data_IF_021818733170
#
_entry.id   IF_021818733170
#
_cell.length_a   1.000
_cell.length_b   1.000
_cell.length_c   1.000
_cell.angle_alpha   90.00
_cell.angle_beta   90.00
_cell.angle_gamma   90.00
#
_symmetry.space_group_name_H-M   'P 1'
#
loop_
_entity.id
_entity.type
_entity.pdbx_description
1 polymer ?
#
# COMPACT_ATOMS: atom_id res chain seq x y z
N UNK A 1 -5.09 -16.86 -27.36
CA UNK A 1 -4.03 -17.12 -26.14
C UNK A 1 -4.32 -16.31 -24.87
N UNK A 2 -5.09 -16.60 -24.38
CA UNK A 2 -5.93 -15.53 -22.74
C UNK A 2 -4.44 -15.73 -21.93
N UNK A 3 -4.25 -14.24 -21.31
CA UNK A 3 -3.33 -13.95 -20.23
C UNK A 3 -4.66 -14.26 -19.40
N UNK A 4 -4.82 -15.69 -18.40
CA UNK A 4 -5.10 -15.90 -17.17
C UNK A 4 -3.80 -15.13 -16.12
N UNK A 5 -4.57 -13.86 -15.70
CA UNK A 5 -4.01 -13.08 -15.09
C UNK A 5 -4.70 -13.91 -13.47
N UNK A 6 -3.41 -15.04 -13.02
CA UNK A 6 -3.51 -15.74 -11.53
C UNK A 6 -3.48 -14.19 -10.52
N UNK A 7 -4.13 -13.98 -10.28
CA UNK A 7 -4.56 -12.83 -9.07
C UNK A 7 -4.19 -14.00 -7.84
N UNK A 8 -2.86 -13.81 -7.39
CA UNK A 8 -2.89 -14.81 -6.14
C UNK A 8 -2.81 -13.50 -5.27
N UNK A 9 -4.55 -13.93 -4.51
CA UNK A 9 -4.77 -14.22 -3.29
C UNK A 9 -3.44 -14.15 -2.14
N UNK A 10 -3.18 -13.34 -1.83
CA UNK A 10 -1.81 -13.46 -0.93
C UNK A 10 -3.16 -13.50 0.41
N UNK A 11 -2.51 -14.86 0.75
CA UNK A 11 -3.49 -15.37 2.46
C UNK A 11 -2.45 -14.42 3.21
N UNK A 12 -3.36 -13.89 3.79
CA UNK A 12 -2.75 -12.72 4.71
C UNK A 12 -2.59 -13.74 5.95
N UNK A 13 -1.63 -14.09 6.26
CA UNK A 13 -0.36 -14.23 7.34
C UNK A 13 0.36 -13.71 7.63
N UNK A 14 0.50 -12.54 7.42
CA UNK A 14 1.56 -11.28 8.41
C UNK A 14 0.39 -10.78 9.56
N UNK A 15 0.89 -11.24 10.64
CA UNK A 15 0.44 -10.54 12.44
C UNK A 15 0.14 -9.25 12.09
N UNK A 16 1.02 -8.74 11.33
CA UNK A 16 0.71 -7.25 11.30
C UNK A 16 -0.32 -6.44 10.62
N UNK A 17 -0.86 -7.34 9.34
CA UNK A 17 -1.89 -7.05 8.40
C UNK A 17 -3.68 -7.43 9.83
N UNK A 18 -2.84 -8.59 10.54
CA UNK A 18 -3.86 -8.75 11.11
C UNK A 18 -4.65 -8.07 12.22
N UNK A 19 -3.41 -7.17 12.93
CA UNK A 19 -3.32 -6.43 14.00
C UNK A 19 -4.15 -5.19 13.54
N UNK A 20 -4.14 -4.64 12.12
CA UNK A 20 -4.63 -3.41 11.46
C UNK A 20 -5.92 -3.69 11.10
N UNK A 21 -6.42 -4.82 10.40
CA UNK A 21 -7.89 -5.08 10.42
C UNK A 21 -8.62 -4.87 11.56
N UNK A 22 -7.80 -5.67 12.83
CA UNK A 22 -8.79 -5.34 14.44
C UNK A 22 -9.00 -4.24 14.77
N UNK A 23 -7.95 -3.09 14.11
CA UNK A 23 -7.91 -1.92 14.57
C UNK A 23 -8.85 -1.04 13.59
N UNK A 24 -9.44 -1.86 12.83
CA UNK A 24 -10.37 -0.83 11.94
C UNK A 24 -9.53 0.11 11.40
N UNK A 25 -8.14 0.13 10.87
CA UNK A 25 -7.30 0.63 10.00
C UNK A 25 -7.37 0.22 8.51
N UNK A 26 -7.47 -1.24 8.38
CA UNK A 26 -7.69 -2.35 7.02
C UNK A 26 -9.23 -2.46 7.21
N UNK A 27 -10.18 -1.95 6.26
CA UNK A 27 -11.46 -2.96 5.96
C UNK A 27 -11.58 -4.47 6.01
N UNK A 28 -12.03 -4.96 6.62
CA UNK A 28 -12.60 -6.70 6.51
C UNK A 28 -12.25 -7.17 4.95
N UNK A 29 -12.77 -6.35 4.20
CA UNK A 29 -13.60 -6.30 2.51
C UNK A 29 -11.90 -5.88 1.52
N UNK A 30 -10.92 -4.78 1.89
CA UNK A 30 -10.20 -4.33 1.28
C UNK A 30 -8.92 -5.48 0.94
N UNK A 31 -8.54 -5.73 0.05
CA UNK A 31 -7.44 -6.46 -0.94
C UNK A 31 -6.23 -6.00 -0.16
N UNK A 32 -5.14 -6.69 -0.05
CA UNK A 32 -3.92 -6.28 0.51
C UNK A 32 -3.36 -6.91 -1.38
N UNK A 33 -3.02 -5.66 -1.99
CA UNK A 33 -1.99 -6.00 -3.00
C UNK A 33 -0.39 -6.42 -3.10
N UNK A 34 0.16 -5.75 -2.26
CA UNK A 34 1.63 -6.17 -1.87
C UNK A 34 1.81 -5.77 -0.63
N UNK A 35 2.94 -5.95 0.08
CA UNK A 35 3.46 -5.81 1.08
C UNK A 35 5.14 -6.25 1.07
N UNK A 36 5.48 -5.30 1.75
CA UNK A 36 7.26 -5.61 1.58
C UNK A 36 7.90 -4.49 3.16
N UNK A 37 9.07 -5.48 3.49
CA UNK A 37 9.65 -4.81 4.48
C UNK A 37 10.74 -4.06 4.31
N UNK A 38 11.34 -3.06 4.92
CA UNK A 38 12.57 -1.89 5.25
C UNK A 38 13.73 -3.13 5.34
N UNK A 39 14.91 -3.11 4.36
CA UNK A 39 15.46 -3.68 5.38
C UNK A 39 16.17 -3.40 6.21
N UNK A 40 16.76 -4.35 7.24
CA UNK A 40 17.03 -4.08 8.43
C UNK A 40 18.75 -3.46 8.49
N UNK A 41 19.06 -2.24 8.57
CA UNK A 41 20.49 -1.37 8.32
C UNK A 41 21.17 -1.87 9.89
N UNK A 42 20.75 -1.65 10.71
CA UNK A 42 21.29 -2.22 12.46
C UNK A 42 20.23 -3.03 13.31
N UNK A 43 20.98 -3.28 13.72
CA UNK A 43 20.30 -4.31 14.49
C UNK A 43 18.99 -3.55 15.79
N UNK A 44 19.44 -2.45 15.88
CA UNK A 44 18.77 -1.28 16.83
C UNK A 44 17.68 -1.02 16.32
N UNK A 45 16.96 -0.98 14.82
CA UNK A 45 16.15 -0.15 14.32
C UNK A 45 15.17 -1.61 13.83
N UNK A 46 14.07 -1.47 14.44
CA UNK A 46 13.31 -2.39 13.35
C UNK A 46 12.71 -2.07 12.16
N UNK A 47 12.35 -2.70 11.45
CA UNK A 47 12.52 -2.62 10.25
C UNK A 47 10.71 -2.17 10.23
N UNK A 48 10.84 -1.19 9.44
CA UNK A 48 9.36 -0.54 8.88
C UNK A 48 8.77 -1.40 7.59
N UNK A 49 7.60 -1.50 7.49
CA UNK A 49 6.92 -2.20 6.94
C UNK A 49 5.57 -1.31 6.11
N UNK A 50 5.70 -1.93 4.35
CA UNK A 50 4.51 -1.41 3.86
C UNK A 50 3.68 -1.87 3.74
N UNK A 51 2.71 -1.56 3.54
CA UNK A 51 1.35 -2.46 2.95
C UNK A 51 0.48 -1.48 1.94
N UNK A 52 0.24 -2.30 0.72
CA UNK A 52 -0.54 -1.58 -0.12
C UNK A 52 -1.78 -2.20 -0.50
N UNK A 53 -2.55 -2.10 -0.41
CA UNK A 53 -4.21 -2.62 -0.35
C UNK A 53 -4.77 -1.85 -1.98
N UNK A 54 -6.09 -1.92 -2.30
CA UNK A 54 -6.99 -1.43 -3.17
C UNK A 54 -7.33 -0.12 -2.73
N UNK A 55 -7.28 0.42 -1.58
CA UNK A 55 -7.86 1.16 -1.21
C UNK A 55 -6.85 2.81 -0.86
N UNK A 56 -5.75 2.17 -0.49
CA UNK A 56 -4.56 2.77 -0.06
C UNK A 56 -3.24 2.30 0.28
N UNK A 57 -2.34 3.08 0.55
CA UNK A 57 -1.09 2.68 0.90
C UNK A 57 -0.72 3.31 2.36
N UNK A 58 -0.47 1.98 3.22
CA UNK A 58 0.00 2.17 4.69
C UNK A 58 2.53 2.05 5.17
N UNK A 59 2.05 3.25 5.96
CA UNK A 59 3.53 2.76 6.45
C UNK A 59 3.55 2.49 7.89
N UNK A 60 3.49 0.85 8.25
CA UNK A 60 4.08 1.14 9.54
C UNK A 60 5.57 0.97 10.39
N UNK A 61 5.72 2.03 10.45
CA UNK A 61 6.96 1.87 11.36
C UNK A 61 7.05 1.83 12.90
N UNK A 62 8.17 0.69 13.55
CA UNK A 62 7.98 0.46 14.91
C UNK A 62 9.35 1.61 15.18
N UNK A 63 8.87 2.26 16.64
CA UNK A 63 9.40 2.94 16.92
C UNK A 63 10.19 2.20 18.38
N UNK A 64 10.84 3.26 19.26
CA UNK A 64 11.01 2.64 20.89
C UNK A 64 9.24 2.90 21.96
N UNK A 65 8.59 3.97 21.35
CA UNK A 65 7.46 4.02 21.82
C UNK A 65 6.40 3.10 21.31
N UNK A 66 6.61 2.14 20.30
CA UNK A 66 5.65 1.70 19.86
C UNK A 66 5.28 1.52 18.24
N UNK A 67 4.45 1.89 17.59
CA UNK A 67 4.61 1.87 16.27
C UNK A 67 4.19 3.39 16.00
N UNK A 68 4.57 4.03 14.57
CA UNK A 68 3.62 4.86 13.98
C UNK A 68 2.60 3.87 12.37
N UNK A 69 2.12 5.11 12.46
CA UNK A 69 1.01 4.35 11.25
C UNK A 69 0.75 5.50 10.82
N UNK A 70 1.04 5.43 9.30
CA UNK A 70 0.85 6.60 8.31
C UNK A 70 -0.11 5.84 6.76
N UNK A 71 -1.19 6.86 7.03
CA UNK A 71 -2.47 5.93 6.45
C UNK A 71 -2.32 6.73 5.02
N UNK A 72 -2.50 6.46 3.42
CA UNK A 72 -2.32 7.40 2.43
C UNK A 72 -3.26 6.89 1.91
N UNK A 73 -4.59 7.37 1.47
CA UNK A 73 -5.54 6.86 0.63
C UNK A 73 -4.87 7.78 -0.69
N UNK A 74 -4.92 6.92 -2.42
CA UNK A 74 -4.87 7.03 -3.58
C UNK A 74 -4.98 8.31 -3.95
N UNK A 75 -6.23 9.24 -3.05
CA UNK A 75 -6.55 10.64 -3.85
C UNK A 75 -5.79 11.76 -3.50
N UNK A 76 -5.01 11.35 -2.32
CA UNK A 76 -3.97 12.36 -1.79
C UNK A 76 -2.73 11.73 -2.58
N UNK A 77 -2.09 11.42 -3.71
CA UNK A 77 -1.25 11.27 -4.51
C UNK A 77 -1.20 12.05 -5.93
N UNK A 78 -0.12 13.08 -5.73
CA UNK A 78 0.12 13.64 -6.66
C UNK A 78 1.24 13.24 -7.69
N UNK A 79 2.20 12.78 -7.13
CA UNK A 79 3.47 12.43 -7.55
C UNK A 79 4.33 11.42 -6.42
N UNK A 80 5.10 9.95 -7.60
CA UNK A 80 5.11 8.59 -7.02
C UNK A 80 6.66 8.71 -7.51
N UNK A 81 7.32 9.08 -6.55
CA UNK A 81 8.80 8.36 -6.93
C UNK A 81 9.90 7.35 -6.03
N UNK A 82 10.66 6.48 -7.04
CA UNK A 82 11.49 5.49 -6.38
C UNK A 82 13.11 6.01 -6.92
N UNK A 83 13.92 6.35 -6.05
CA UNK A 83 15.15 6.75 -6.21
C UNK A 83 16.23 5.49 -5.95
N UNK A 84 16.58 4.13 -6.58
CA UNK A 84 18.13 3.41 -6.07
C UNK A 84 19.08 3.94 -6.24
N UNK A 85 19.75 3.56 -4.61
CA UNK A 85 20.85 3.81 -4.00
C UNK A 85 21.82 2.81 -4.31
N UNK A 86 22.77 2.44 -3.81
CA UNK A 86 23.93 1.50 -3.89
C UNK A 86 23.26 -0.15 -3.21
N UNK A 87 22.67 0.04 -2.35
CA UNK A 87 22.28 -0.76 -1.51
C UNK A 87 20.77 -0.95 -1.50
N UNK A 88 19.62 0.09 -1.46
CA UNK A 88 18.30 -0.02 -0.97
C UNK A 88 17.72 0.97 -2.17
N UNK A 89 16.12 1.19 -2.41
CA UNK A 89 15.90 2.30 -2.51
C UNK A 89 14.87 3.14 -1.48
N UNK A 90 14.80 4.26 -2.03
CA UNK A 90 13.77 5.59 -1.13
C UNK A 90 12.93 5.35 -2.10
N UNK A 91 11.28 5.29 -1.80
CA UNK A 91 10.07 5.40 -2.17
C UNK A 91 10.08 6.70 -1.75
N UNK A 92 8.84 7.87 -2.41
CA UNK A 92 8.75 9.02 -1.85
C UNK A 92 7.08 9.40 -2.65
N UNK A 93 6.50 9.88 -2.00
CA UNK A 93 5.42 10.21 -2.47
C UNK A 93 4.91 11.46 -2.13
N UNK A 94 4.93 12.57 -2.95
CA UNK A 94 4.05 13.91 -2.50
C UNK A 94 2.33 13.81 -2.57
N UNK A 95 1.99 13.86 -1.28
CA UNK A 95 0.27 13.98 -1.26
C UNK A 95 -0.16 15.28 -0.93
N UNK A 96 -0.92 15.46 -0.72
CA UNK A 96 -1.71 16.82 -0.47
C UNK A 96 -0.99 17.27 1.26
N UNK A 97 -0.69 16.19 1.53
CA UNK A 97 -0.30 16.66 3.15
C UNK A 97 1.29 16.57 3.29
N UNK A 98 1.79 16.41 2.22
CA UNK A 98 3.32 16.90 2.39
C UNK A 98 3.89 15.89 1.41
N UNK A 99 4.96 15.47 1.89
CA UNK A 99 5.39 14.11 1.24
C UNK A 99 5.95 13.48 2.23
N UNK A 100 5.70 11.97 2.10
CA UNK A 100 5.61 10.81 2.58
C UNK A 100 6.43 10.10 2.19
N UNK A 101 7.95 9.28 2.97
CA UNK A 101 9.45 8.85 2.11
C UNK A 101 9.70 7.51 3.05
N UNK A 102 9.56 6.84 2.24
CA UNK A 102 10.05 5.21 2.89
C UNK A 102 11.34 4.98 2.74
N UNK A 103 12.55 4.63 3.84
CA UNK A 103 13.68 4.41 2.91
C UNK A 103 14.31 2.76 3.18
N UNK A 104 15.52 2.14 2.57
CA UNK A 104 15.81 1.41 3.13
C UNK A 104 14.94 0.07 2.14
N UNK A 105 14.21 -0.11 1.24
CA UNK A 105 12.99 -1.09 0.53
C UNK A 105 14.61 -1.68 -0.44
N UNK A 106 14.45 -3.18 -0.41
CA UNK A 106 14.91 -3.56 -1.64
C UNK A 106 14.14 -3.34 -2.45
N UNK A 107 15.32 -3.69 -3.70
CA UNK A 107 14.87 -3.07 -5.08
C UNK A 107 13.92 -3.38 -6.00
N UNK A 108 13.91 -4.63 -5.96
CA UNK A 108 12.74 -5.10 -6.50
C UNK A 108 11.23 -5.05 -6.06
N UNK A 109 11.00 -4.71 -4.42
CA UNK A 109 10.26 -4.48 -3.62
C UNK A 109 9.56 -3.11 -3.95
N UNK A 110 10.68 -1.85 -3.73
CA UNK A 110 10.31 -0.61 -4.57
C UNK A 110 9.54 -0.55 -5.79
N UNK A 111 10.27 -1.42 -6.29
CA UNK A 111 9.33 -1.31 -7.69
C UNK A 111 8.10 -2.10 -7.98
N UNK A 112 7.83 -3.28 -7.20
CA UNK A 112 6.62 -4.11 -7.16
C UNK A 112 5.80 -3.37 -6.14
N UNK A 113 6.15 -2.37 -5.03
CA UNK A 113 5.50 -1.03 -4.46
C UNK A 113 4.47 -0.63 -5.13
N UNK A 114 5.45 -0.03 -6.30
CA UNK A 114 5.00 1.11 -7.14
C UNK A 114 4.32 0.36 -7.99
N UNK A 115 4.34 -0.65 -8.67
CA UNK A 115 3.46 -1.52 -9.33
C UNK A 115 2.07 -1.50 -8.65
N UNK A 116 2.33 -2.31 -7.73
CA UNK A 116 1.09 -2.68 -6.70
C UNK A 116 0.25 -1.13 -6.30
N UNK A 117 0.63 -0.14 -6.15
CA UNK A 117 0.36 1.32 -6.59
C UNK A 117 -1.12 1.69 -7.40
N UNK A 118 -0.20 1.57 -8.57
CA UNK A 118 -0.35 1.51 -9.86
C UNK A 118 -1.73 0.47 -10.47
N UNK A 119 -1.84 -0.68 -9.76
CA UNK A 119 -2.99 -1.38 -9.63
C UNK A 119 -3.95 -0.92 -8.31
N UNK A 120 -4.01 -0.68 -7.39
CA UNK A 120 -4.90 -0.09 -6.47
C UNK A 120 -5.49 1.37 -6.95
N UNK A 121 -4.44 2.17 -7.90
CA UNK A 121 -5.08 3.13 -8.20
C UNK A 121 -6.08 3.14 -9.23
N UNK A 122 -6.20 2.20 -10.05
CA UNK A 122 -7.03 2.02 -11.47
C UNK A 122 -8.02 0.79 -10.54
N UNK A 123 -8.20 0.11 -9.92
CA UNK A 123 -9.05 -0.80 -9.16
C UNK A 123 -10.12 0.41 -8.63
N UNK A 124 -9.69 1.30 -7.76
CA UNK A 124 -10.31 2.08 -7.67
C UNK A 124 -11.20 3.55 -8.79
N UNK A 125 -10.63 3.67 -9.74
CA UNK A 125 -10.93 4.20 -10.70
C UNK A 125 -11.89 3.51 -11.29
N UNK A 126 -12.08 2.41 -11.44
CA UNK A 126 -12.99 1.04 -11.89
C UNK A 126 -14.34 1.01 -11.20
N UNK A 127 -14.11 0.94 -9.86
CA UNK A 127 -15.04 0.90 -8.82
C UNK A 127 -15.91 2.57 -9.08
N UNK A 128 -15.39 3.82 -9.25
CA UNK A 128 -16.28 5.18 -9.55
C UNK A 128 -16.91 4.90 -10.42
N UNK A 129 -16.61 4.30 -11.78
CA UNK A 129 -17.09 4.49 -13.07
C UNK A 129 -18.24 3.24 -13.09
N UNK A 130 -18.77 2.20 -12.25
CA UNK A 130 -20.09 1.74 -11.90
C UNK A 130 -20.97 2.77 -11.84
N UNK A 131 -21.78 2.84 -12.95
CA UNK A 131 -22.62 3.87 -12.66
C UNK A 131 -23.47 3.44 -11.47
N UNK A 132 -24.03 4.49 -10.44
CA UNK A 132 -24.99 4.01 -9.42
C UNK A 132 -26.45 3.60 -10.13
N UNK A 133 -26.60 2.51 -10.07
CA UNK A 133 -27.90 1.75 -10.78
C UNK A 133 -28.57 2.92 -10.26
N UNK A 134 -29.52 3.27 -11.37
CA UNK A 134 -30.97 4.02 -11.42
C UNK A 134 -32.18 3.28 -10.85
N UNK A 135 -31.64 3.30 -9.45
CA UNK A 135 -33.23 2.32 -8.83
C UNK A 135 -33.38 3.15 -8.32
N UNK A 136 -35.49 3.06 -8.87
CA UNK A 136 -36.04 3.73 -9.17
C UNK A 136 -36.65 4.95 -9.81
N UNK A 137 -37.21 4.95 -10.71
CA UNK A 137 -38.63 5.27 -10.99
C UNK A 137 -39.45 4.29 -11.88
N UNK A 138 -40.09 3.58 -10.80
CA UNK A 138 -41.19 2.43 -11.21
C UNK A 138 -42.54 3.49 -10.30
N UNK A 139 -43.42 4.32 -11.76
CA UNK A 139 -44.76 4.64 -11.87
C UNK A 139 -44.62 5.38 -12.73
#
# INVERSE_FOLDING_TARGET
>A
MEKKDASKEVEIKDPVIKKLIKKGIIAEDEKVLYTARQKRWYRLIWPGQIIITDVQVIFYTITWFGYNLDAYGYDFFHNISVKKWLFSSKICFITRLGVAKMRGLPHDAASEAMQAIGRGIRARIALQEEPLQKVAEVS
#
